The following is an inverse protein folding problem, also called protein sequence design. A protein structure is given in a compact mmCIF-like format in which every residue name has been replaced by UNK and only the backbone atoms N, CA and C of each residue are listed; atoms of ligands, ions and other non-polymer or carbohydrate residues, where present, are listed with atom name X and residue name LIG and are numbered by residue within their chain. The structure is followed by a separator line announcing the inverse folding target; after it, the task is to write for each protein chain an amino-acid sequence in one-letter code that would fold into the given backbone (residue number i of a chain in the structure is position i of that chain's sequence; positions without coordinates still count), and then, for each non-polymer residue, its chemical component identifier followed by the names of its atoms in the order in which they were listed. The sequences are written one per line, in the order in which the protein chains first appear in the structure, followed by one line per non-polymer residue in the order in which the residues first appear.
data_IF_456375812683
#
_entry.id   IF_456375812683
#
_cell.length_a   1.000
_cell.length_b   1.000
_cell.length_c   1.000
_cell.angle_alpha   90.00
_cell.angle_beta   90.00
_cell.angle_gamma   90.00
#
_symmetry.space_group_name_H-M   'P 1'
#
loop_
_entity.id
_entity.type
_entity.pdbx_description
1 polymer ?
#
# COMPACT_ATOMS: atom_id res chain seq x y z
N UNK A 1 23.56 21.32 -9.58
CA UNK A 1 23.81 20.99 -7.87
C UNK A 1 24.61 19.71 -8.01
N UNK A 2 26.07 19.78 -8.03
CA UNK A 2 26.92 18.33 -8.54
C UNK A 2 27.13 17.42 -7.33
N UNK A 3 27.35 16.46 -7.73
CA UNK A 3 27.70 15.52 -7.11
C UNK A 3 28.84 15.83 -5.93
N UNK A 4 30.01 16.46 -6.11
CA UNK A 4 30.47 16.33 -4.59
C UNK A 4 30.05 17.47 -3.92
N UNK A 5 29.26 18.56 -4.09
CA UNK A 5 28.42 19.53 -3.09
C UNK A 5 27.38 18.47 -2.47
N UNK A 6 27.06 18.01 -3.13
CA UNK A 6 26.15 17.01 -2.12
C UNK A 6 26.90 15.61 -1.69
N UNK A 7 27.55 15.17 -1.86
CA UNK A 7 28.48 14.31 -1.55
C UNK A 7 29.61 14.89 -0.12
N UNK A 8 29.82 16.58 0.08
CA UNK A 8 29.98 16.92 1.38
C UNK A 8 29.26 17.58 2.40
N UNK A 9 27.88 17.38 1.37
CA UNK A 9 26.92 17.85 2.74
C UNK A 9 26.36 16.49 3.43
N UNK A 10 26.06 15.38 2.62
CA UNK A 10 25.80 14.13 3.40
C UNK A 10 27.29 13.39 3.90
N UNK A 11 28.09 13.61 3.77
CA UNK A 11 29.50 13.12 4.63
C UNK A 11 29.49 14.14 5.81
N UNK A 12 28.62 15.25 5.83
CA UNK A 12 29.24 16.19 7.09
C UNK A 12 27.83 15.14 8.12
N UNK A 13 27.18 14.61 7.86
CA UNK A 13 25.72 13.99 8.12
C UNK A 13 26.27 12.54 8.65
N UNK A 14 26.96 11.83 7.39
CA UNK A 14 27.12 10.87 7.82
C UNK A 14 28.19 10.26 9.26
N UNK A 15 29.27 11.36 9.44
CA UNK A 15 30.58 10.93 10.72
C UNK A 15 30.13 11.11 11.86
N UNK A 16 28.76 11.85 12.01
CA UNK A 16 28.12 11.86 13.78
C UNK A 16 26.85 11.54 14.23
N UNK A 17 26.28 10.65 13.36
CA UNK A 17 25.12 10.06 14.22
C UNK A 17 25.60 10.03 15.69
N UNK A 18 25.01 10.80 16.29
CA UNK A 18 24.82 10.47 17.76
C UNK A 18 23.55 9.32 17.87
N UNK A 19 24.49 8.14 17.90
CA UNK A 19 23.44 7.09 18.53
C UNK A 19 22.28 7.49 19.52
N UNK A 20 21.17 7.19 19.73
CA UNK A 20 20.32 7.61 20.77
C UNK A 20 20.67 7.14 21.98
N UNK A 21 20.23 7.71 23.02
CA UNK A 21 20.30 7.33 24.24
C UNK A 21 20.39 5.90 24.91
N UNK A 22 18.95 5.54 24.32
CA UNK A 22 18.75 4.41 23.81
C UNK A 22 19.54 3.34 23.43
N UNK A 23 19.88 3.68 22.34
CA UNK A 23 20.42 2.78 21.55
C UNK A 23 22.28 2.12 21.75
N UNK A 24 22.78 3.61 22.59
CA UNK A 24 24.20 3.37 22.59
C UNK A 24 24.03 2.72 24.18
N UNK A 25 22.79 2.92 25.20
CA UNK A 25 23.25 1.71 26.28
C UNK A 25 22.65 0.50 26.21
N UNK A 26 22.00 0.40 24.93
CA UNK A 26 22.26 -1.43 25.12
C UNK A 26 23.04 -1.61 24.46
N UNK A 27 23.81 -0.85 23.39
CA UNK A 27 25.30 -1.45 22.64
C UNK A 27 25.68 -1.51 23.88
N UNK A 28 26.09 -1.17 24.90
CA UNK A 28 27.13 -0.74 26.11
C UNK A 28 26.52 -2.11 26.80
N UNK A 29 25.17 -2.68 27.48
CA UNK A 29 24.60 -3.65 27.45
C UNK A 29 25.38 -4.78 26.75
N UNK A 30 25.42 -5.11 25.88
CA UNK A 30 25.51 -6.12 24.34
C UNK A 30 26.79 -6.51 24.75
N UNK A 31 27.46 -4.78 24.86
CA UNK A 31 29.21 -5.29 24.74
C UNK A 31 29.47 -5.92 25.84
N UNK A 32 28.88 -5.50 26.87
CA UNK A 32 29.29 -6.34 28.58
C UNK A 32 28.47 -7.73 28.87
N UNK A 33 27.51 -8.28 27.94
CA UNK A 33 26.77 -9.32 28.13
C UNK A 33 26.86 -10.58 27.37
N UNK A 34 27.23 -9.74 25.97
CA UNK A 34 27.12 -10.60 24.68
C UNK A 34 25.59 -10.87 24.47
N UNK A 35 25.45 -11.17 23.53
CA UNK A 35 23.54 -11.68 22.55
C UNK A 35 23.10 -12.29 22.98
N UNK A 36 23.58 -13.44 24.48
CA UNK A 36 22.97 -14.77 25.42
C UNK A 36 22.37 -13.47 26.19
N UNK A 37 22.22 -12.64 26.56
CA UNK A 37 20.93 -11.83 27.26
C UNK A 37 19.66 -12.07 26.64
N UNK A 38 19.83 -11.83 25.28
CA UNK A 38 18.35 -12.11 24.56
C UNK A 38 17.47 -13.15 24.53
N UNK A 39 18.33 -14.35 24.81
CA UNK A 39 17.57 -15.70 25.66
C UNK A 39 17.30 -16.14 26.93
N UNK A 40 17.48 -15.36 27.55
CA UNK A 40 16.78 -15.11 28.95
C UNK A 40 16.04 -13.46 29.29
N UNK A 41 14.60 -13.36 28.92
CA UNK A 41 13.68 -12.27 29.06
C UNK A 41 13.83 -11.48 30.68
N UNK A 42 14.45 -12.66 32.06
CA UNK A 42 14.06 -12.25 33.20
C UNK A 42 15.44 -11.51 33.23
N UNK A 43 16.80 -11.64 32.62
CA UNK A 43 17.84 -11.55 33.07
C UNK A 43 17.66 -10.04 32.21
N UNK A 44 17.02 -10.11 31.11
CA UNK A 44 17.27 -8.82 29.70
C UNK A 44 16.35 -7.79 30.73
N UNK A 45 15.01 -8.20 31.14
CA UNK A 45 14.82 -7.05 32.38
C UNK A 45 15.07 -6.35 33.62
N UNK A 46 15.88 -7.29 34.14
CA UNK A 46 16.62 -6.68 35.49
C UNK A 46 17.69 -5.97 34.59
N UNK A 47 18.61 -5.93 33.65
CA UNK A 47 19.96 -5.35 33.29
C UNK A 47 18.99 -4.05 32.58
N UNK A 48 17.61 -4.26 31.85
CA UNK A 48 17.35 -2.91 31.20
C UNK A 48 17.21 -1.94 32.54
N UNK A 49 16.74 -2.51 33.35
CA UNK A 49 16.37 -1.85 34.42
C UNK A 49 17.46 -0.94 35.06
N UNK A 50 18.76 -1.73 35.48
CA UNK A 50 19.96 -0.70 35.65
C UNK A 50 20.49 0.56 34.83
N UNK A 51 19.74 0.39 33.39
CA UNK A 51 20.28 1.64 32.26
C UNK A 51 19.71 3.02 32.61
N UNK A 52 21.04 3.78 32.26
CA UNK A 52 20.52 4.82 32.46
C UNK A 52 19.57 5.43 31.54
N UNK A 53 18.28 5.56 31.61
CA UNK A 53 16.78 5.73 30.86
C UNK A 53 15.75 6.30 31.86
N UNK A 54 15.09 7.15 31.00
CA UNK A 54 13.90 7.18 31.53
C UNK A 54 13.30 5.76 32.27
N UNK A 55 12.12 6.26 33.73
CA UNK A 55 11.42 5.52 33.81
C UNK A 55 10.54 4.56 33.08
N UNK A 56 9.67 5.53 31.76
CA UNK A 56 8.70 5.28 30.94
C UNK A 56 9.47 4.62 29.57
N UNK A 57 11.05 5.00 29.45
CA UNK A 57 11.85 4.23 28.08
C UNK A 57 12.14 2.82 28.98
N UNK A 58 12.11 2.89 29.97
CA UNK A 58 12.81 1.32 30.82
C UNK A 58 11.50 0.18 30.84
N UNK A 59 10.34 1.07 31.10
CA UNK A 59 9.07 0.15 30.84
C UNK A 59 8.87 0.31 29.41
N UNK A 60 8.66 0.32 28.61
CA UNK A 60 8.77 0.03 27.15
C UNK A 60 9.46 -0.37 26.43
N UNK A 61 10.88 -0.53 26.81
CA UNK A 61 11.88 -1.37 26.63
C UNK A 61 11.47 -2.99 26.79
N UNK A 62 11.24 -2.92 28.37
CA UNK A 62 11.23 -4.02 28.87
C UNK A 62 9.50 -4.83 28.14
N UNK A 63 8.62 -4.12 28.00
CA UNK A 63 7.78 -4.44 26.84
C UNK A 63 8.02 -5.04 25.38
N UNK A 64 8.91 -4.35 24.89
CA UNK A 64 9.29 -4.81 23.79
C UNK A 64 10.01 -6.05 23.55
N UNK A 65 11.12 -6.54 24.19
CA UNK A 65 11.66 -7.44 24.63
C UNK A 65 10.48 -8.82 25.28
N UNK A 66 9.65 -8.27 26.14
CA UNK A 66 8.75 -9.31 26.02
C UNK A 66 7.91 -9.78 25.66
N UNK A 67 7.89 -9.60 24.35
CA UNK A 67 7.45 -9.71 22.87
C UNK A 67 8.51 -11.05 22.66
N UNK A 68 7.98 -12.25 22.97
CA UNK A 68 8.57 -13.82 22.57
C UNK A 68 9.44 -13.55 21.13
N UNK A 69 8.84 -12.82 19.75
CA UNK A 69 9.24 -13.45 18.69
C UNK A 69 10.41 -12.19 18.56
N UNK A 70 10.67 -11.20 19.28
CA UNK A 70 11.49 -10.19 18.84
C UNK A 70 12.77 -10.51 19.43
N UNK A 71 13.53 -11.18 20.60
CA UNK A 71 14.55 -11.71 20.93
C UNK A 71 14.81 -12.90 20.45
N UNK A 72 13.70 -14.10 20.10
CA UNK A 72 14.21 -15.24 19.47
C UNK A 72 14.45 -14.47 17.65
N UNK A 73 13.52 -13.42 16.87
CA UNK A 73 14.10 -12.96 15.99
C UNK A 73 15.59 -12.02 15.62
N UNK A 74 16.26 -11.44 16.80
CA UNK A 74 17.42 -11.19 16.58
C UNK A 74 18.04 -11.75 17.05
N UNK A 75 18.04 -12.78 17.83
CA UNK A 75 19.15 -14.12 17.48
C UNK A 75 19.21 -14.85 16.68
N UNK A 76 18.39 -14.98 16.10
CA UNK A 76 18.68 -16.11 14.34
C UNK A 76 18.16 -15.01 13.71
N UNK A 77 18.66 -13.62 13.35
CA UNK A 77 18.70 -12.38 12.13
C UNK A 77 20.51 -12.36 11.52
N UNK A 78 20.20 -12.65 10.44
CA UNK A 78 21.37 -11.93 9.79
C UNK A 78 21.81 -10.66 10.00
N UNK A 79 23.33 -10.48 9.36
CA UNK A 79 23.39 -8.89 9.76
C UNK A 79 22.41 -8.14 8.96
N UNK A 80 22.24 -8.50 7.97
CA UNK A 80 21.14 -8.04 6.70
C UNK A 80 19.59 -8.12 7.33
N UNK A 81 18.41 -7.20 7.21
CA UNK A 81 17.38 -6.98 7.41
C UNK A 81 16.62 -6.64 6.06
N UNK A 82 15.72 -7.56 5.55
CA UNK A 82 14.91 -6.67 4.75
C UNK A 82 13.60 -5.70 5.48
N UNK A 83 12.67 -5.24 4.70
CA UNK A 83 11.32 -4.33 5.01
C UNK A 83 10.28 -5.26 5.29
N UNK A 84 10.24 -6.28 5.04
CA UNK A 84 9.35 -7.29 5.18
C UNK A 84 9.76 -7.94 6.63
N UNK A 85 10.66 -7.74 7.15
CA UNK A 85 11.21 -8.76 8.38
C UNK A 85 11.35 -7.47 9.28
N UNK A 86 11.41 -6.01 9.22
CA UNK A 86 11.25 -4.92 10.11
C UNK A 86 9.45 -4.88 10.84
N UNK A 87 8.68 -4.81 9.10
CA UNK A 87 7.43 -4.64 9.45
C UNK A 87 7.34 -5.90 10.47
N UNK A 88 7.19 -7.16 10.41
CA UNK A 88 6.90 -8.29 10.60
C UNK A 88 7.21 -8.08 12.85
N UNK A 89 8.51 -7.75 12.57
CA UNK A 89 9.16 -7.53 13.91
C UNK A 89 7.90 -6.03 14.65
N UNK A 90 7.54 -5.26 13.99
CA UNK A 90 7.18 -4.00 14.59
C UNK A 90 5.61 -4.04 15.21
N UNK A 91 5.00 -5.33 14.23
CA UNK A 91 3.40 -6.09 13.83
C UNK A 91 3.62 -6.20 15.42
N UNK A 92 4.21 -7.60 15.48
CA UNK A 92 4.47 -8.78 16.67
C UNK A 92 4.74 -7.75 18.01
N UNK A 93 5.44 -6.64 17.70
CA UNK A 93 5.45 -6.11 19.06
C UNK A 93 4.22 -5.16 19.37
N UNK A 94 3.86 -4.15 18.68
CA UNK A 94 2.77 -3.83 18.76
C UNK A 94 1.49 -4.65 19.42
N UNK A 95 0.89 -5.47 18.49
CA UNK A 95 -0.05 -6.41 19.08
C UNK A 95 0.04 -6.99 20.27
N UNK A 96 1.35 -6.79 20.80
CA UNK A 96 1.68 -8.08 22.12
C UNK A 96 1.55 -7.23 23.44
N UNK A 97 1.95 -5.50 23.17
CA UNK A 97 1.92 -4.64 23.91
C UNK A 97 1.34 -3.23 24.25
N UNK A 98 0.09 -3.01 22.77
CA UNK A 98 -0.24 -2.35 22.99
C UNK A 98 0.77 -0.95 22.52
N UNK A 99 1.65 -0.59 22.39
CA UNK A 99 2.45 0.21 22.00
C UNK A 99 2.05 0.66 20.83
N UNK A 100 1.99 2.25 20.98
CA UNK A 100 1.59 3.02 19.49
C UNK A 100 2.58 2.80 18.47
N UNK A 101 2.47 2.38 17.17
CA UNK A 101 3.17 2.25 15.83
C UNK A 101 4.40 2.66 15.88
N UNK A 102 4.42 4.69 16.42
CA UNK A 102 5.46 5.33 16.29
C UNK A 102 6.65 5.04 17.73
N UNK A 103 6.10 4.76 18.87
CA UNK A 103 6.39 4.58 19.36
C UNK A 103 7.33 2.38 19.68
N UNK A 104 6.75 1.76 18.98
CA UNK A 104 7.40 0.41 18.62
C UNK A 104 8.83 0.31 17.58
N UNK A 105 8.41 1.53 16.42
CA UNK A 105 9.44 1.92 15.43
C UNK A 105 10.75 2.57 16.01
N UNK A 106 10.32 3.10 16.61
CA UNK A 106 11.47 3.92 17.29
C UNK A 106 12.47 2.86 18.55
N UNK A 107 11.86 2.13 19.15
CA UNK A 107 12.72 1.26 20.04
C UNK A 107 13.22 -0.26 19.28
N UNK A 108 12.58 -0.43 17.87
CA UNK A 108 12.72 -1.66 16.82
C UNK A 108 14.04 -0.95 16.51
N UNK A 109 13.91 0.12 15.97
CA UNK A 109 15.08 0.79 15.41
C UNK A 109 16.64 0.74 16.24
N UNK A 110 16.28 1.02 17.73
CA UNK A 110 17.09 1.43 18.42
C UNK A 110 17.89 0.20 18.67
N UNK A 111 17.12 -0.97 18.87
CA UNK A 111 17.27 -1.90 19.52
C UNK A 111 18.00 -2.72 18.12
N UNK A 112 17.95 -2.90 16.64
CA UNK A 112 18.40 -3.33 15.58
C UNK A 112 19.71 -2.68 15.48
N UNK A 113 19.53 -1.43 15.95
CA UNK A 113 21.16 -0.81 15.67
C UNK A 113 22.27 -0.80 16.55
N UNK A 114 21.65 -1.31 18.14
CA UNK A 114 22.17 -1.77 18.90
C UNK A 114 22.97 -3.01 18.95
N UNK A 115 22.30 -4.25 17.91
CA UNK A 115 22.34 -5.45 17.50
C UNK A 115 22.74 -5.44 16.59
N UNK A 116 23.51 -4.14 16.24
CA UNK A 116 24.48 -3.88 14.75
C UNK A 116 24.17 -4.56 13.35
N UNK A 117 22.39 -5.23 13.28
CA UNK A 117 21.53 -5.15 12.05
C UNK A 117 21.23 -4.28 11.36
N UNK A 118 22.33 -4.49 10.16
CA UNK A 118 21.91 -3.53 9.31
C UNK A 118 20.61 -4.01 8.79
N UNK A 119 19.65 -3.22 8.48
CA UNK A 119 18.44 -3.20 7.67
C UNK A 119 18.69 -2.69 6.34
N UNK A 120 18.44 -3.13 5.49
CA UNK A 120 18.03 -2.71 3.99
C UNK A 120 16.98 -1.31 3.93
N UNK A 121 17.69 -0.63 3.81
CA UNK A 121 17.48 0.58 2.79
C UNK A 121 17.72 -0.22 1.80
N UNK A 122 16.26 -1.06 1.14
CA UNK A 122 16.18 -1.43 -0.29
C UNK A 122 16.15 0.12 -1.18
N UNK A 123 16.35 -0.09 -2.02
CA UNK A 123 16.70 0.80 -3.16
C UNK A 123 15.45 0.77 -3.77
N UNK A 124 14.62 1.95 -3.72
CA UNK A 124 13.03 2.49 -3.73
C UNK A 124 13.53 2.69 -5.21
N UNK A 125 12.74 2.73 -6.38
CA UNK A 125 12.93 3.10 -7.93
C UNK A 125 12.71 4.85 -7.81
N UNK A 126 13.38 5.98 -8.14
CA UNK A 126 13.45 7.27 -8.61
C UNK A 126 13.20 7.24 -9.88
N UNK A 127 12.32 8.17 -10.54
CA UNK A 127 12.21 8.02 -11.44
C UNK A 127 12.92 9.65 -11.96
N UNK A 128 14.08 9.29 -12.82
CA UNK A 128 15.22 10.34 -13.05
C UNK A 128 15.51 10.89 -14.46
N UNK A 129 15.22 11.51 -15.07
CA UNK A 129 14.74 12.01 -16.15
C UNK A 129 14.14 10.94 -17.43
N UNK A 130 13.23 10.00 -16.99
CA UNK A 130 12.23 9.48 -17.43
C UNK A 130 12.44 7.99 -17.15
N UNK A 131 14.05 7.38 -16.63
CA UNK A 131 14.58 6.23 -16.26
C UNK A 131 14.63 5.97 -14.77
N UNK A 132 14.17 4.80 -14.77
CA UNK A 132 14.36 4.13 -13.21
C UNK A 132 15.48 4.10 -12.61
N UNK A 133 15.90 4.54 -12.02
CA UNK A 133 17.25 4.45 -11.26
C UNK A 133 16.86 3.67 -9.86
N UNK A 134 17.97 3.52 -9.15
CA UNK A 134 17.88 2.59 -7.73
C UNK A 134 18.69 3.70 -6.90
N UNK A 135 18.16 4.12 -6.01
CA UNK A 135 18.74 4.95 -4.50
C UNK A 135 18.94 4.76 -3.68
N UNK A 136 19.19 4.99 -2.68
CA UNK A 136 19.67 4.85 -1.10
C UNK A 136 18.77 6.13 -0.12
N UNK A 137 17.94 5.17 0.55
CA UNK A 137 16.91 5.88 1.50
C UNK A 137 18.09 5.82 2.98
N UNK A 138 17.92 7.42 3.42
CA UNK A 138 19.09 7.24 4.72
C UNK A 138 17.35 7.35 5.65
N UNK A 139 17.65 7.00 6.91
CA UNK A 139 16.81 7.26 8.24
C UNK A 139 17.08 8.34 8.77
N UNK A 140 16.20 9.09 8.56
CA UNK A 140 16.69 10.37 9.47
C UNK A 140 16.41 10.09 11.17
N UNK A 141 16.87 10.48 12.03
CA UNK A 141 16.54 10.37 13.61
C UNK A 141 15.08 10.82 13.10
N UNK A 142 14.79 10.34 14.54
CA UNK A 142 12.79 10.53 14.47
C UNK A 142 12.80 11.95 14.92
N UNK A 143 13.69 12.65 15.89
CA UNK A 143 13.15 14.33 16.33
C UNK A 143 13.40 15.06 14.78
N UNK A 144 14.53 14.73 13.93
CA UNK A 144 14.49 15.85 12.68
C UNK A 144 13.50 15.85 12.23
N UNK A 145 12.96 14.28 11.82
CA UNK A 145 11.67 13.80 10.62
C UNK A 145 10.53 14.44 11.39
N UNK A 146 10.21 14.13 12.52
CA UNK A 146 9.30 14.86 13.31
C UNK A 146 8.92 16.68 13.36
N UNK A 147 9.91 17.18 13.11
CA UNK A 147 10.54 18.81 13.20
C UNK A 147 9.91 19.00 11.64
N UNK A 148 10.88 18.63 11.00
CA UNK A 148 10.66 18.45 9.58
C UNK A 148 9.04 18.59 8.83
N UNK A 149 8.38 17.48 9.36
CA UNK A 149 7.28 16.82 9.16
C UNK A 149 6.27 17.54 9.96
N UNK A 150 6.46 18.20 11.34
CA UNK A 150 5.30 18.85 11.30
C UNK A 150 5.03 20.50 11.12
N UNK A 151 6.37 20.86 10.31
CA UNK A 151 6.17 22.35 9.79
C UNK A 151 5.83 22.13 8.42
N UNK A 152 6.02 21.19 7.91
CA UNK A 152 4.93 20.56 5.98
C UNK A 152 3.95 20.59 6.57
N UNK A 153 3.65 20.08 7.67
CA UNK A 153 1.98 19.86 7.95
C UNK A 153 1.46 21.14 7.98
N UNK A 154 1.79 21.78 9.15
CA UNK A 154 1.24 23.14 9.58
C UNK A 154 1.62 24.41 8.72
N UNK A 155 2.52 23.96 7.13
CA UNK A 155 2.04 25.08 6.43
C UNK A 155 1.47 24.30 5.38
N UNK A 156 1.18 23.25 5.52
CA UNK A 156 0.09 22.51 4.40
C UNK A 156 -1.35 23.10 4.78
N UNK A 157 -1.43 22.69 6.17
CA UNK A 157 -2.88 23.26 6.67
C UNK A 157 -3.42 24.64 6.82
N UNK A 158 -2.12 25.80 6.62
CA UNK A 158 -1.92 27.24 6.78
C UNK A 158 -2.56 27.42 5.21
N UNK A 159 -2.16 26.95 4.45
CA UNK A 159 -2.73 26.77 3.13
C UNK A 159 -3.83 26.45 2.82
N UNK A 160 -3.88 25.47 3.82
CA UNK A 160 -6.19 24.72 3.34
C UNK A 160 -6.68 25.86 3.70
N UNK A 161 -6.53 26.25 5.10
CA UNK A 161 -7.30 27.83 5.70
C UNK A 161 -7.32 28.72 4.77
N UNK A 162 -6.22 28.94 4.18
CA UNK A 162 -6.48 30.33 3.18
C UNK A 162 -6.86 30.20 2.12
N UNK A 163 -6.61 29.07 1.34
CA UNK A 163 -7.11 28.29 0.17
C UNK A 163 -8.92 28.36 0.48
N UNK A 164 -9.56 27.57 1.67
CA UNK A 164 -11.04 27.40 1.61
C UNK A 164 -11.68 28.81 2.03
N UNK A 165 -11.44 29.46 1.98
CA UNK A 165 -11.72 31.24 1.67
C UNK A 165 -12.54 31.73 1.03
N UNK A 166 -11.48 31.68 0.08
CA UNK A 166 -12.19 32.06 -2.03
C UNK A 166 -11.39 31.29 -3.35
N UNK A 167 -12.42 30.90 -3.32
CA UNK A 167 -12.23 29.49 -4.56
C UNK A 167 -11.79 30.58 -6.01
N UNK A 168 -11.95 32.00 -6.09
CA UNK A 168 -11.65 32.60 -7.54
C UNK A 168 -10.35 33.29 -7.36
N UNK A 169 -9.52 33.75 -6.43
CA UNK A 169 -8.61 33.67 -6.41
C UNK A 169 -7.90 34.21 -5.25
N UNK A 170 -6.81 33.19 -5.24
CA UNK A 170 -5.77 33.35 -4.26
C UNK A 170 -5.28 34.44 -3.94
N UNK A 171 -5.23 35.04 -2.44
CA UNK A 171 -3.96 35.99 -1.66
C UNK A 171 -2.87 36.12 -2.60
N UNK A 172 -2.36 36.76 -2.28
CA UNK A 172 -1.01 36.94 -2.67
C UNK A 172 0.33 36.36 -1.50
N UNK A 173 -0.63 35.98 -0.10
CA UNK A 173 0.21 36.03 0.80
C UNK A 173 0.04 34.21 0.80
N UNK A 174 -1.37 34.00 0.35
CA UNK A 174 -0.95 32.22 0.55
C UNK A 174 -0.28 31.83 -0.56
N UNK A 175 0.02 32.29 -1.92
CA UNK A 175 1.03 32.14 -3.00
C UNK A 175 2.19 31.62 -2.54
N UNK A 176 3.05 32.43 -1.80
CA UNK A 176 4.11 32.58 -1.28
C UNK A 176 4.26 31.85 0.39
N UNK A 177 2.86 31.19 0.99
CA UNK A 177 2.94 30.39 1.52
C UNK A 177 2.74 28.85 0.98
N UNK A 178 2.07 28.97 -0.47
CA UNK A 178 2.32 27.91 -0.92
C UNK A 178 3.71 27.01 -1.78
N UNK A 179 4.20 28.21 -1.84
CA UNK A 179 5.48 28.11 -2.70
C UNK A 179 6.67 27.34 -1.98
N UNK A 180 6.51 28.12 -0.95
CA UNK A 180 7.29 27.30 0.60
C UNK A 180 6.83 25.94 1.14
N UNK A 181 5.64 25.94 1.08
CA UNK A 181 4.91 24.54 1.66
C UNK A 181 5.47 23.37 0.77
N UNK A 182 5.49 24.02 -0.68
CA UNK A 182 5.77 22.54 -1.64
C UNK A 182 7.72 22.61 -1.52
N UNK A 183 8.34 23.39 -1.15
CA UNK A 183 9.38 23.29 -1.32
C UNK A 183 9.94 22.55 -0.11
N UNK A 184 9.59 22.50 0.97
CA UNK A 184 9.53 21.66 2.09
C UNK A 184 9.09 20.46 1.91
N UNK A 185 7.88 19.99 1.24
CA UNK A 185 7.49 18.99 0.85
C UNK A 185 8.46 18.17 -0.13
N UNK A 186 8.86 18.70 -1.18
CA UNK A 186 10.00 18.13 -2.00
C UNK A 186 11.23 17.91 -1.15
N UNK A 187 11.19 18.55 -0.18
CA UNK A 187 12.27 18.12 0.65
C UNK A 187 12.68 16.62 1.54
N UNK A 188 11.51 17.13 2.03
CA UNK A 188 10.61 15.40 2.52
C UNK A 188 10.76 14.17 1.71
N UNK A 189 10.24 14.37 0.56
CA UNK A 189 10.05 13.64 -0.25
C UNK A 189 11.41 13.35 -0.96
N UNK A 190 12.78 14.01 -1.15
CA UNK A 190 14.42 13.65 -0.92
C UNK A 190 14.64 13.27 -0.01
N UNK A 191 14.02 13.02 1.23
CA UNK A 191 14.43 12.84 2.55
C UNK A 191 13.82 11.13 2.29
N UNK A 192 12.88 11.10 1.59
CA UNK A 192 12.44 9.58 1.71
C UNK A 192 11.43 9.25 2.56
N UNK A 193 10.74 10.75 3.54
CA UNK A 193 9.76 10.76 4.03
C UNK A 193 7.85 10.59 3.42
N UNK A 194 7.38 9.60 4.01
CA UNK A 194 6.34 8.92 3.60
C UNK A 194 5.48 9.89 3.91
N UNK A 195 5.13 10.93 4.64
CA UNK A 195 4.03 11.78 4.45
C UNK A 195 4.63 13.11 3.18
N UNK A 196 5.77 13.29 3.07
CA UNK A 196 6.49 13.97 1.74
C UNK A 196 5.96 13.90 0.68
N UNK A 197 5.66 12.80 0.05
CA UNK A 197 5.30 12.10 -0.97
C UNK A 197 3.43 11.89 -0.63
N UNK A 198 3.00 11.67 0.39
CA UNK A 198 1.36 11.84 0.40
C UNK A 198 1.08 13.76 0.15
N UNK A 199 1.84 14.28 0.69
CA UNK A 199 1.22 15.71 0.53
C UNK A 199 2.24 16.38 -0.71
N UNK A 200 2.56 16.02 -1.69
CA UNK A 200 3.13 16.09 -2.84
C UNK A 200 1.88 15.53 -4.10
N UNK A 201 1.50 14.25 -3.56
CA UNK A 201 0.56 14.05 -4.34
C UNK A 201 -0.96 14.48 -4.17
N UNK A 202 -1.05 14.73 -2.39
CA UNK A 202 -2.47 15.61 -2.58
C UNK A 202 -2.66 17.01 -3.86
N UNK A 203 -1.64 17.47 -3.74
CA UNK A 203 -0.98 18.80 -4.39
C UNK A 203 -1.53 18.66 -5.73
N UNK A 204 -0.65 17.08 -6.39
CA UNK A 204 -1.13 17.15 -7.99
C UNK A 204 -2.61 16.70 -8.20
N UNK A 205 -3.33 15.86 -6.97
CA UNK A 205 -4.66 15.13 -7.07
C UNK A 205 -5.64 16.31 -7.09
N UNK A 206 -5.36 17.49 -6.41
CA UNK A 206 -6.16 18.42 -6.06
C UNK A 206 -6.13 20.04 -6.99
N UNK A 207 -4.90 20.10 -7.42
CA UNK A 207 -4.41 21.49 -7.88
C UNK A 207 -4.12 22.09 -6.82
N UNK A 208 -3.62 21.57 -5.44
CA UNK A 208 -3.11 22.66 -3.90
C UNK A 208 -1.65 23.50 -4.94
N UNK A 209 -1.61 24.08 -3.51
CA UNK A 209 0.32 24.78 -3.45
C UNK A 209 0.35 25.32 -5.02
N UNK A 210 -0.52 25.42 -5.91
CA UNK A 210 0.04 26.17 -7.20
C UNK A 210 0.43 25.35 -8.23
N UNK A 211 0.49 24.26 -8.20
CA UNK A 211 0.64 22.44 -8.92
C UNK A 211 -0.91 22.51 -9.82
N UNK A 212 -0.62 22.05 -11.11
CA UNK A 212 -1.31 21.62 -11.94
C UNK A 212 -1.65 20.44 -11.28
N UNK A 213 -2.79 19.85 -11.69
CA UNK A 213 -3.93 18.59 -11.58
C UNK A 213 -3.17 17.98 -12.56
N UNK A 214 -2.79 16.32 -11.98
CA UNK A 214 -2.38 15.59 -12.58
C UNK A 214 -2.60 13.92 -11.66
N UNK A 215 -3.30 13.61 -11.95
CA UNK A 215 -3.66 12.60 -11.74
C UNK A 215 -2.89 11.23 -11.37
N UNK A 216 -2.19 10.58 -12.67
CA UNK A 216 -1.35 10.02 -12.64
C UNK A 216 -0.24 9.93 -11.83
N UNK A 217 0.28 11.17 -12.15
CA UNK A 217 1.47 11.39 -10.87
C UNK A 217 1.22 11.62 -9.38
N UNK A 218 0.03 11.72 -9.13
CA UNK A 218 -0.74 11.77 -7.93
C UNK A 218 -0.80 10.73 -7.36
N UNK A 219 -1.07 9.43 -8.14
CA UNK A 219 -1.25 8.44 -7.63
C UNK A 219 -0.09 7.30 -7.46
N UNK A 220 1.05 7.97 -8.55
CA UNK A 220 2.37 7.19 -8.10
C UNK A 220 2.63 7.72 -6.89
N UNK A 221 2.68 9.20 -6.49
CA UNK A 221 3.38 9.77 -5.08
C UNK A 221 2.52 8.72 -4.34
N UNK A 222 1.43 9.10 -4.28
CA UNK A 222 0.13 8.15 -3.02
C UNK A 222 0.79 6.22 -3.06
N UNK A 223 1.38 6.15 -4.20
CA UNK A 223 1.53 4.55 -4.39
C UNK A 223 3.18 4.48 -3.48
N UNK A 224 3.83 5.21 -3.44
CA UNK A 224 5.28 5.27 -2.77
C UNK A 224 4.91 5.61 -1.75
N UNK A 225 3.94 6.27 -0.72
CA UNK A 225 3.48 7.08 0.13
C UNK A 225 2.72 5.51 0.95
N UNK A 226 2.16 5.56 0.63
CA UNK A 226 1.35 3.94 0.93
C UNK A 226 2.35 2.50 1.20
N UNK A 227 3.46 2.47 -0.10
CA UNK A 227 4.20 1.53 0.21
C UNK A 227 5.26 1.62 1.66
N UNK A 228 5.17 2.80 1.42
CA UNK A 228 6.02 3.31 2.96
C UNK A 228 5.53 3.18 4.26
N UNK A 229 3.93 2.83 4.25
CA UNK A 229 3.10 2.73 5.63
C UNK A 229 2.52 3.81 5.81
N UNK A 230 2.39 4.43 4.95
CA UNK A 230 1.57 6.34 5.15
C UNK A 230 -0.36 5.63 4.80
N UNK A 231 -0.63 5.64 6.13
CA UNK A 231 -1.82 4.92 6.06
C UNK A 231 -3.11 5.75 5.46
N UNK A 232 -2.93 7.37 5.48
CA UNK A 232 -3.69 8.07 4.21
C UNK A 232 -3.71 7.92 2.92
N UNK A 233 -2.74 8.01 2.71
CA UNK A 233 -2.38 7.94 1.00
C UNK A 233 -3.08 6.37 0.76
N UNK A 234 -2.76 5.34 1.90
CA UNK A 234 -3.50 3.73 0.98
C UNK A 234 -4.50 4.25 1.08
N UNK A 235 -5.36 5.16 2.25
CA UNK A 235 -7.03 4.76 2.31
C UNK A 235 -7.37 5.93 1.16
N UNK A 236 -6.44 6.80 0.30
CA UNK A 236 -7.08 7.72 -0.23
C UNK A 236 -6.51 6.38 -1.78
N UNK A 237 -5.81 6.27 -2.19
CA UNK A 237 -5.74 5.58 -3.10
C UNK A 237 -6.61 4.31 -3.07
N UNK A 238 -7.40 3.90 -1.97
CA UNK A 238 -8.36 2.90 -2.02
C UNK A 238 -9.83 3.22 -2.35
N UNK A 239 -9.71 4.92 -1.80
CA UNK A 239 -10.88 5.45 -2.39
C UNK A 239 -10.71 5.96 -4.11
N UNK A 240 -9.59 6.00 -4.55
CA UNK A 240 -9.69 6.68 -6.35
C UNK A 240 -10.05 5.50 -6.65
N UNK A 241 -9.48 3.98 -6.60
CA UNK A 241 -9.57 2.87 -7.41
C UNK A 241 -11.12 2.64 -7.13
N UNK A 242 -11.74 3.17 -6.19
CA UNK A 242 -13.13 2.33 -5.97
C UNK A 242 -14.13 3.25 -6.55
N UNK A 243 -13.75 4.64 -6.69
CA UNK A 243 -14.79 5.86 -6.69
C UNK A 243 -13.87 6.47 -8.51
N UNK A 244 -13.36 6.03 -9.43
CA UNK A 244 -13.12 6.53 -10.53
C UNK A 244 -14.44 6.27 -11.26
N UNK A 245 -14.41 6.85 -12.24
CA UNK A 245 -15.42 6.44 -13.87
C UNK A 245 -14.63 6.06 -14.13
N UNK A 246 -13.59 6.07 -14.45
CA UNK A 246 -12.43 5.57 -15.83
C UNK A 246 -12.58 4.09 -15.42
N UNK A 247 -12.97 3.01 -16.00
CA UNK A 247 -12.60 1.81 -16.23
C UNK A 247 -11.29 1.12 -16.16
N UNK A 248 -10.84 1.72 -16.63
CA UNK A 248 -9.27 1.39 -17.04
C UNK A 248 -8.37 1.44 -15.35
N UNK A 249 -8.96 2.99 -14.62
CA UNK A 249 -8.44 2.71 -13.54
C UNK A 249 -8.99 2.83 -12.40
N UNK A 250 -10.66 1.75 -12.54
CA UNK A 250 -11.34 1.75 -11.43
C UNK A 250 -10.89 0.39 -11.43
N UNK A 251 -10.46 -0.13 -10.49
CA UNK A 251 -10.63 -1.48 -9.49
C UNK A 251 -10.92 -1.94 -8.15
N UNK A 252 -11.83 -2.47 -8.10
CA UNK A 252 -12.36 -2.95 -6.75
C UNK A 252 -11.10 -4.21 -6.01
N UNK A 253 -10.56 -4.67 -6.77
CA UNK A 253 -9.34 -5.79 -6.32
C UNK A 253 -8.59 -4.88 -5.91
N UNK A 254 -8.07 -3.91 -6.21
CA UNK A 254 -6.95 -2.51 -5.82
C UNK A 254 -7.40 -2.09 -4.61
N UNK A 255 -8.79 -1.54 -4.68
CA UNK A 255 -9.23 -0.77 -3.58
C UNK A 255 -9.17 -1.38 -2.40
N UNK A 256 -9.89 -2.79 -2.56
CA UNK A 256 -9.95 -3.91 -1.42
C UNK A 256 -8.34 -3.94 -0.51
N UNK A 257 -7.83 -3.94 -1.74
CA UNK A 257 -6.16 -4.78 -1.48
C UNK A 257 -5.47 -3.59 -0.21
N UNK A 258 -6.08 -2.42 -0.82
CA UNK A 258 -5.64 -0.40 0.12
C UNK A 258 -6.33 -0.03 1.09
N UNK A 259 -7.68 -0.94 1.30
CA UNK A 259 -8.78 -0.52 2.22
C UNK A 259 -8.58 -1.97 3.57
N UNK A 260 -7.93 -2.68 2.89
CA UNK A 260 -7.50 -4.16 4.15
C UNK A 260 -5.99 -4.39 4.60
N UNK A 261 -5.20 -3.89 3.73
CA UNK A 261 -4.09 -3.60 4.04
C UNK A 261 -3.13 -3.66 5.20
N UNK A 262 -2.39 -4.13 5.78
CA UNK A 262 -2.26 -3.94 7.55
C UNK A 262 -1.72 -2.65 7.62
N UNK A 263 -2.01 -1.67 8.59
CA UNK A 263 -1.61 -0.36 8.87
C UNK A 263 -2.28 0.54 8.47
N UNK A 264 -3.69 -0.08 7.64
CA UNK A 264 -4.39 1.26 7.49
C UNK A 264 -5.15 2.20 8.48
N UNK A 265 -5.14 2.65 8.53
CA UNK A 265 -6.24 3.56 9.72
C UNK A 265 -7.00 2.90 9.77
N UNK A 266 -7.90 3.10 11.18
CA UNK A 266 -9.53 2.07 11.33
C UNK A 266 -10.62 3.33 10.40
N UNK A 267 -10.79 2.18 9.39
CA UNK A 267 -11.70 2.93 8.12
C UNK A 267 -13.18 3.59 8.91
N UNK A 268 -13.31 4.89 8.12
CA UNK A 268 -14.11 5.86 8.30
C UNK A 268 -15.61 5.18 7.88
N UNK A 269 -16.99 5.46 8.34
CA UNK A 269 -17.90 5.04 7.64
C UNK A 269 -18.45 4.90 6.51
N UNK A 270 -17.77 5.29 5.48
CA UNK A 270 -17.51 5.57 3.60
C UNK A 270 -16.64 4.38 3.37
N UNK A 271 -15.75 3.77 3.98
CA UNK A 271 -15.01 3.23 3.92
C UNK A 271 -15.28 1.48 3.81
N UNK A 272 -16.25 1.37 4.89
CA UNK A 272 -16.62 0.26 5.50
C UNK A 272 -17.47 -0.10 4.44
N UNK A 273 -18.87 1.32 3.98
CA UNK A 273 -19.45 0.99 3.17
C UNK A 273 -19.05 0.22 1.88
N UNK A 274 -17.98 1.15 0.96
CA UNK A 274 -17.46 0.37 0.35
C UNK A 274 -16.73 -0.68 0.08
N UNK A 275 -16.39 -1.01 1.02
CA UNK A 275 -15.86 -2.59 1.49
C UNK A 275 -16.76 -3.32 1.55
N UNK A 276 -18.09 -3.11 1.93
CA UNK A 276 -19.49 -3.59 2.20
C UNK A 276 -19.61 -4.10 0.64
N UNK A 277 -19.61 -3.24 -0.39
CA UNK A 277 -20.16 -2.87 -1.73
C UNK A 277 -19.21 -4.25 -2.36
N UNK A 278 -17.94 -3.90 -2.00
CA UNK A 278 -16.99 -4.86 -2.77
C UNK A 278 -17.39 -6.27 -2.83
N UNK A 279 -17.77 -6.69 -1.13
CA UNK A 279 -17.68 -7.84 -0.76
C UNK A 279 -19.61 -8.42 -1.50
N UNK A 280 -20.31 -7.80 -1.34
CA UNK A 280 -21.43 -8.00 -2.22
C UNK A 280 -20.99 -8.13 -3.74
N UNK A 281 -20.61 -7.41 -4.39
CA UNK A 281 -19.38 -7.57 -5.61
C UNK A 281 -19.54 -8.72 -5.82
N UNK A 282 -18.73 -9.53 -4.88
CA UNK A 282 -17.79 -10.61 -5.19
C UNK A 282 -19.04 -11.99 -4.75
N UNK A 283 -20.02 -11.65 -3.42
CA UNK A 283 -20.67 -12.98 -4.13
C UNK A 283 -21.85 -12.73 -4.75
N UNK A 284 -21.99 -11.85 -5.53
CA UNK A 284 -22.77 -11.69 -6.48
C UNK A 284 -21.90 -12.24 -8.02
N UNK A 285 -20.19 -11.75 -8.22
CA UNK A 285 -19.55 -13.47 -9.29
C UNK A 285 -19.62 -13.91 -9.52
N UNK A 286 -19.77 -15.06 -7.64
CA UNK A 286 -19.89 -16.44 -7.14
C UNK A 286 -20.95 -16.73 -8.17
N UNK A 287 -22.36 -16.00 -7.51
CA UNK A 287 -23.65 -16.55 -8.00
C UNK A 287 -23.47 -16.20 -9.67
N UNK A 288 -22.74 -15.65 -10.32
CA UNK A 288 -23.46 -15.22 -11.62
C UNK A 288 -22.72 -16.81 -12.07
N UNK A 289 -21.46 -17.07 -11.62
CA UNK A 289 -20.26 -17.85 -12.50
C UNK A 289 -21.39 -19.89 -12.39
N UNK A 290 -22.22 -19.76 -11.43
CA UNK A 290 -22.57 -20.51 -10.90
C UNK A 290 -23.61 -20.74 -11.94
N UNK A 291 -24.48 -19.64 -12.01
CA UNK A 291 -26.12 -19.34 -12.69
C UNK A 291 -25.51 -19.59 -14.28
N UNK A 292 -24.59 -18.77 -15.07
CA UNK A 292 -24.01 -19.01 -16.35
C UNK A 292 -23.31 -20.38 -16.31
N UNK A 293 -22.82 -20.88 -16.01
CA UNK A 293 -22.17 -22.30 -16.18
C UNK A 293 -23.65 -23.10 -16.10
N UNK A 294 -24.74 -22.87 -15.34
CA UNK A 294 -25.85 -23.65 -15.82
C UNK A 294 -26.44 -23.83 -16.56
N UNK A 295 -26.39 -22.30 -17.11
CA UNK A 295 -26.90 -21.75 -18.90
C UNK A 295 -26.09 -22.04 -19.91
N UNK A 296 -24.81 -22.58 -19.48
CA UNK A 296 -24.40 -22.94 -20.87
C UNK A 296 -24.12 -24.95 -20.63
N UNK A 297 -24.23 -25.62 -19.71
CA UNK A 297 -24.90 -26.79 -19.84
C UNK A 297 -26.13 -27.37 -20.58
N UNK A 298 -26.76 -26.75 -20.22
CA UNK A 298 -28.58 -26.63 -20.71
C UNK A 298 -28.47 -25.98 -22.12
N UNK A 299 -27.71 -24.97 -22.49
CA UNK A 299 -27.20 -24.82 -24.12
C UNK A 299 -26.84 -26.29 -24.43
N UNK A 300 -25.96 -26.37 -24.47
CA UNK A 300 -24.83 -27.29 -24.70
C UNK A 300 -25.80 -28.98 -25.11
N UNK A 301 -26.47 -29.03 -24.16
CA UNK A 301 -27.68 -30.45 -23.87
C UNK A 301 -28.65 -29.68 -24.69
N UNK A 302 -29.34 -28.62 -24.83
CA UNK A 302 -30.38 -28.05 -25.97
C UNK A 302 -29.80 -28.47 -27.46
N UNK A 303 -28.63 -28.18 -27.60
CA UNK A 303 -28.06 -28.34 -28.90
C UNK A 303 -27.93 -29.58 -29.41
N UNK A 304 -26.89 -30.66 -28.97
CA UNK A 304 -26.75 -31.51 -28.88
C UNK A 304 -27.72 -32.69 -29.04
N UNK A 305 -29.06 -32.45 -28.35
CA UNK A 305 -30.39 -33.06 -29.09
C UNK A 305 -30.92 -32.77 -29.69
N UNK A 306 -31.02 -31.10 -30.67
CA UNK A 306 -31.51 -30.32 -31.92
C UNK A 306 -31.01 -30.77 -32.96
N UNK A 307 -29.42 -31.22 -32.81
CA UNK A 307 -28.78 -31.37 -34.03
C UNK A 307 -28.57 -32.86 -34.26
N UNK A 308 -28.63 -33.68 -33.34
CA UNK A 308 -28.47 -35.21 -33.65
C UNK A 308 -29.50 -35.68 -33.92
N UNK A 309 -31.07 -34.79 -33.75
CA UNK A 309 -32.26 -35.17 -33.88
C UNK A 309 -32.76 -35.04 -34.82
N UNK A 310 -33.33 -33.54 -35.07
CA UNK A 310 -33.84 -32.81 -36.30
C UNK A 310 -33.24 -32.00 -37.59
N UNK A 311 -32.25 -31.72 -37.22
CA UNK A 311 -31.19 -30.84 -38.26
C UNK A 311 -29.86 -31.89 -38.66
N UNK A 312 -29.92 -33.13 -38.78
CA UNK A 312 -28.67 -33.74 -38.72
C UNK A 312 -28.14 -33.59 -40.58
N UNK A 313 -26.83 -33.15 -40.66
CA UNK A 313 -26.36 -32.87 -42.12
C UNK A 313 -26.50 -31.53 -42.37
N UNK A 314 -27.06 -30.70 -41.53
CA UNK A 314 -27.23 -29.12 -42.33
C UNK A 314 -25.96 -28.42 -41.78
N UNK A 315 -26.11 -27.28 -42.62
CA UNK A 315 -25.04 -26.28 -42.33
C UNK A 315 -25.39 -25.34 -40.86
N UNK A 316 -26.26 -25.75 -40.46
CA UNK A 316 -26.99 -25.32 -39.67
C UNK A 316 -25.93 -25.74 -37.81
N UNK A 317 -25.77 -27.37 -38.12
CA UNK A 317 -24.91 -27.97 -37.23
C UNK A 317 -23.68 -27.18 -37.17
N UNK A 318 -23.12 -26.45 -37.92
CA UNK A 318 -21.42 -26.28 -38.14
C UNK A 318 -21.73 -24.62 -37.59
N UNK A 319 -22.67 -24.58 -37.51
CA UNK A 319 -23.27 -22.50 -37.28
C UNK A 319 -23.28 -22.96 -35.51
N UNK A 320 -24.59 -23.91 -35.16
CA UNK A 320 -24.59 -23.93 -33.72
C UNK A 320 -22.93 -24.87 -32.87
N UNK A 321 -22.32 -25.70 -33.64
CA UNK A 321 -20.09 -25.68 -33.14
C UNK A 321 -19.83 -24.50 -32.32
N UNK A 322 -19.82 -23.77 -33.62
CA UNK A 322 -18.90 -22.35 -33.68
C UNK A 322 -19.37 -21.71 -32.49
N UNK A 323 -20.63 -21.49 -31.97
CA UNK A 323 -21.41 -21.03 -30.91
C UNK A 323 -21.32 -21.35 -29.70
N UNK A 324 -21.24 -22.87 -29.92
CA UNK A 324 -20.99 -22.97 -28.23
C UNK A 324 -19.59 -23.10 -28.01
N UNK A 325 -18.41 -23.33 -28.90
CA UNK A 325 -17.00 -23.00 -28.75
C UNK A 325 -17.00 -21.05 -28.28
N UNK A 326 -17.69 -20.07 -28.71
CA UNK A 326 -17.66 -18.70 -28.55
C UNK A 326 -18.02 -19.31 -27.09
N UNK A 327 -19.34 -19.51 -26.58
CA UNK A 327 -19.84 -19.32 -25.49
C UNK A 327 -18.74 -20.05 -24.38
N UNK A 328 -18.19 -21.43 -24.81
CA UNK A 328 -17.21 -21.80 -23.84
C UNK A 328 -15.93 -20.70 -23.50
N UNK A 329 -15.40 -20.21 -24.55
CA UNK A 329 -14.44 -19.44 -24.79
C UNK A 329 -14.69 -18.06 -24.09
N UNK A 330 -16.03 -17.26 -23.79
CA UNK A 330 -16.52 -16.62 -23.41
C UNK A 330 -16.34 -16.91 -21.38
N UNK A 331 -17.02 -17.92 -21.11
CA UNK A 331 -17.08 -18.41 -19.52
C UNK A 331 -16.05 -18.55 -19.09
N UNK A 332 -15.03 -19.39 -19.93
CA UNK A 332 -13.15 -19.55 -19.47
C UNK A 332 -12.91 -18.11 -19.33
N UNK A 333 -12.82 -16.99 -20.56
CA UNK A 333 -12.48 -15.47 -20.03
C UNK A 333 -12.80 -15.03 -18.67
N UNK A 334 -14.26 -15.33 -18.49
CA UNK A 334 -15.06 -15.00 -17.41
C UNK A 334 -14.31 -15.48 -16.00
N UNK A 335 -14.18 -16.71 -15.85
CA UNK A 335 -13.40 -17.19 -14.88
C UNK A 335 -12.03 -16.61 -14.45
N UNK A 336 -11.42 -16.65 -15.63
CA UNK A 336 -10.05 -16.21 -15.69
C UNK A 336 -9.89 -14.60 -15.05
N UNK A 337 -10.48 -13.61 -15.60
CA UNK A 337 -10.91 -12.08 -15.10
C UNK A 337 -11.14 -12.69 -13.44
N UNK A 338 -12.24 -13.14 -13.25
CA UNK A 338 -12.74 -13.57 -11.88
C UNK A 338 -11.77 -13.81 -11.03
N UNK A 339 -10.91 -14.88 -11.44
CA UNK A 339 -9.47 -15.31 -10.53
C UNK A 339 -8.69 -14.09 -10.62
N UNK A 340 -7.95 -13.37 -11.56
CA UNK A 340 -7.36 -12.05 -11.38
C UNK A 340 -7.80 -10.81 -10.68
N UNK A 341 -9.16 -10.47 -10.84
CA UNK A 341 -9.85 -9.46 -10.46
C UNK A 341 -11.33 -9.81 -10.01
N UNK A 342 -11.48 -10.34 -9.25
CA UNK A 342 -12.20 -11.07 -8.13
C UNK A 342 -13.75 -10.16 -7.94
N UNK A 343 -13.36 -8.88 -7.44
CA UNK A 343 -13.80 -8.33 -6.64
C UNK A 343 -14.64 -6.86 -8.00
N UNK A 344 -13.89 -7.20 -9.15
CA UNK A 344 -14.54 -6.46 -10.46
C UNK A 344 -15.85 -7.26 -11.23
N UNK A 345 -16.97 -6.24 -11.40
CA UNK A 345 -18.17 -6.62 -11.80
C UNK A 345 -17.59 -7.84 -13.42
N UNK A 346 -18.29 -9.13 -13.11
CA UNK A 346 -18.30 -10.15 -14.13
C UNK A 346 -19.34 -10.02 -15.68
N UNK A 347 -20.64 -8.88 -15.05
CA UNK A 347 -21.99 -9.03 -16.06
C UNK A 347 -21.79 -8.99 -17.48
N UNK A 348 -20.65 -8.06 -18.26
CA UNK A 348 -20.25 -8.45 -19.22
C UNK A 348 -20.78 -9.96 -19.58
N UNK A 349 -20.31 -11.04 -19.27
CA UNK A 349 -20.27 -11.86 -19.91
C UNK A 349 -21.02 -12.71 -20.37
N UNK A 350 -22.25 -12.14 -19.33
CA UNK A 350 -23.92 -12.98 -19.29
C UNK A 350 -24.39 -12.48 -20.21
N UNK A 351 -24.30 -10.94 -21.04
CA UNK A 351 -24.68 -10.39 -21.83
C UNK A 351 -24.11 -10.92 -23.30
N UNK A 352 -22.85 -11.06 -23.15
CA UNK A 352 -22.57 -12.20 -24.40
C UNK A 352 -23.48 -13.65 -24.83
N UNK A 353 -23.15 -14.03 -23.67
CA UNK A 353 -24.27 -15.39 -23.39
C UNK A 353 -25.68 -15.19 -23.95
N UNK A 354 -26.30 -14.11 -23.46
CA UNK A 354 -27.57 -13.97 -24.33
C UNK A 354 -27.85 -13.46 -25.69
N UNK A 355 -26.60 -12.88 -26.48
CA UNK A 355 -26.58 -12.44 -27.48
C UNK A 355 -26.49 -13.73 -28.45
N UNK A 356 -25.17 -14.38 -27.60
CA UNK A 356 -24.74 -15.73 -28.93
C UNK A 356 -26.75 -16.19 -28.88
N UNK A 357 -27.48 -16.64 -27.71
CA UNK A 357 -28.60 -17.42 -28.07
C UNK A 357 -29.76 -16.25 -28.61
N UNK A 358 -29.83 -15.14 -28.73
CA UNK A 358 -30.56 -14.92 -29.50
C UNK A 358 -30.01 -14.87 -30.90
N UNK A 359 -28.72 -15.01 -31.42
CA UNK A 359 -28.43 -15.17 -32.56
C UNK A 359 -28.84 -16.29 -33.36
N UNK A 360 -28.16 -17.27 -32.25
CA UNK A 360 -28.59 -18.93 -33.04
C UNK A 360 -30.05 -18.53 -33.09
N UNK A 361 -30.94 -18.13 -32.15
CA UNK A 361 -32.53 -18.39 -32.39
C UNK A 361 -33.19 -17.73 -33.74
N UNK A 362 -32.51 -16.52 -34.07
CA UNK A 362 -32.78 -15.84 -35.12
C UNK A 362 -32.55 -16.74 -36.40
N UNK A 363 -30.95 -17.11 -36.63
CA UNK A 363 -30.14 -17.77 -37.57
C UNK A 363 -31.29 -19.73 -37.37
N UNK A 364 -31.59 -20.25 -36.24
CA UNK A 364 -32.68 -20.97 -36.88
C UNK A 364 -34.17 -20.62 -36.87
N UNK A 365 -34.44 -19.73 -37.14
CA UNK A 365 -36.17 -18.62 -37.80
C UNK A 365 -35.58 -18.16 -39.03
N UNK A 366 -34.61 -17.88 -39.76
CA UNK A 366 -34.56 -17.39 -40.86
C UNK A 366 -34.05 -18.59 -41.88
N UNK A 367 -33.42 -19.90 -41.63
CA UNK A 367 -32.94 -20.44 -42.39
C UNK A 367 -34.01 -21.82 -42.36
#
# INVERSE_FOLDING_TARGET
MNFETIRSKVGKYETKADASVVATQLQSLIAKKGFDVFKNIELLTEEIKSLKLSPTTKAQLSLVFSCSTLPDFILNSKSDLNMVDVDNAVHSVVSSTELSYKCAIALIADVFYACGLSFAIENGPQLVNGSIEYKLHALMPSVMAEAETKKAIELHKAYESAYGEKKDKLPEAAGIAAEKAVEVIKSLCVAGISEGFYLLGRCYLYGECGTDIDRTKAMELMKTAAEQGNTRAAVLLGDLFYQSDDPLVRDYTLAHHYYTRPGTLAMGKKQQTSLQDIYKQYSANKTTLVFSGVILALMITFMVFFHTGIFTGSSRLAIGIILIVISIAAYALAIINNRNKRFNGIRWFVAVQYFVWALYAFILVLA
#
